data_IF_462270137340
#
_entry.id   IF_462270137340
#
_cell.length_a   1.000
_cell.length_b   1.000
_cell.length_c   1.000
_cell.angle_alpha   90.00
_cell.angle_beta   90.00
_cell.angle_gamma   90.00
#
_symmetry.space_group_name_H-M   'P 1'
#
loop_
_entity.id
_entity.type
_entity.pdbx_description
1 polymer ?
#
# COMPACT_ATOMS: atom_id res chain seq x y z
N UNK A 1 -15.03 9.67 2.58
CA UNK A 1 -13.47 8.77 2.88
C UNK A 1 -14.21 7.80 2.10
N UNK A 2 -13.39 7.15 1.22
CA UNK A 2 -14.11 5.77 0.69
C UNK A 2 -12.17 4.97 1.21
N UNK A 3 -13.49 3.99 2.09
CA UNK A 3 -12.19 3.11 2.13
C UNK A 3 -11.89 1.72 1.00
N UNK A 4 -10.78 1.35 0.92
CA UNK A 4 -10.80 0.37 -0.15
C UNK A 4 -10.30 -0.69 0.50
N UNK A 5 -10.13 -1.82 0.30
CA UNK A 5 -9.97 -2.87 0.79
C UNK A 5 -8.41 -3.12 0.48
N UNK A 6 -7.33 -4.23 1.08
CA UNK A 6 -6.14 -4.05 0.80
C UNK A 6 -6.13 -4.89 -0.81
N UNK A 7 -7.09 -5.73 -1.28
CA UNK A 7 -6.99 -6.17 -2.48
C UNK A 7 -6.73 -5.08 -3.14
N UNK A 8 -7.73 -3.94 -3.20
CA UNK A 8 -7.92 -2.65 -4.30
C UNK A 8 -7.18 -2.14 -4.14
N UNK A 9 -5.83 -1.87 -2.71
CA UNK A 9 -4.90 -1.02 -3.05
C UNK A 9 -3.65 -2.27 -3.59
N UNK A 10 -3.68 -3.46 -3.29
CA UNK A 10 -2.69 -4.08 -3.69
C UNK A 10 -2.27 -3.77 -5.83
N UNK A 11 -3.65 -3.59 -6.40
CA UNK A 11 -3.91 -3.38 -7.14
C UNK A 11 -3.38 -2.11 -7.96
N UNK A 12 -3.93 -1.14 -7.12
CA UNK A 12 -3.28 0.32 -7.40
C UNK A 12 -2.49 0.35 -7.24
N UNK A 13 -1.40 -0.33 -6.55
CA UNK A 13 -0.09 0.10 -5.71
C UNK A 13 0.96 -0.67 -6.50
N UNK A 14 0.30 -1.94 -7.62
CA UNK A 14 1.07 -3.13 -8.23
C UNK A 14 1.80 -3.77 -7.43
N UNK A 15 1.57 -3.86 -5.90
CA UNK A 15 2.44 -4.71 -5.05
C UNK A 15 1.37 -6.15 -4.50
N UNK A 16 2.07 -6.97 -3.70
CA UNK A 16 1.24 -8.08 -3.33
C UNK A 16 0.30 -7.71 -2.14
N UNK A 17 -0.63 -8.41 -1.71
CA UNK A 17 -1.20 -8.02 -0.70
C UNK A 17 -0.52 -8.04 0.92
N UNK A 18 0.11 -9.18 0.89
CA UNK A 18 1.22 -9.27 1.81
C UNK A 18 2.22 -8.02 2.37
N UNK A 19 2.45 -7.24 1.23
CA UNK A 19 2.96 -5.92 0.80
C UNK A 19 2.38 -5.16 1.38
N UNK A 20 0.90 -4.41 0.99
CA UNK A 20 0.19 -3.76 1.74
C UNK A 20 0.14 -3.94 3.51
N UNK A 21 -0.37 -5.07 3.84
CA UNK A 21 -0.37 -5.77 5.09
C UNK A 21 0.62 -5.22 6.06
N UNK A 22 1.66 -5.73 5.44
CA UNK A 22 3.30 -5.00 6.20
C UNK A 22 3.07 -3.53 6.13
N UNK A 23 2.44 -3.09 5.28
CA UNK A 23 2.75 -1.19 5.56
C UNK A 23 2.25 -0.69 6.48
N UNK A 24 0.45 -1.20 6.50
CA UNK A 24 -0.49 -1.09 7.51
C UNK A 24 0.27 -1.28 8.85
N UNK A 25 0.84 -2.77 8.85
CA UNK A 25 1.37 -2.90 10.39
C UNK A 25 2.87 -1.98 10.60
N UNK A 26 3.40 -1.69 9.90
CA UNK A 26 4.54 -1.10 10.29
C UNK A 26 3.99 1.10 9.99
N UNK A 27 2.60 0.77 10.22
CA UNK A 27 1.59 2.17 10.49
C UNK A 27 2.53 3.29 8.99
N UNK A 28 2.93 2.80 8.20
CA UNK A 28 3.48 3.96 7.17
C UNK A 28 2.32 4.13 5.77
N UNK A 29 0.90 3.87 6.12
CA UNK A 29 -0.02 4.19 5.72
C UNK A 29 -0.97 5.01 6.57
N UNK A 30 -1.56 6.17 6.15
CA UNK A 30 -1.82 7.19 7.19
C UNK A 30 -3.11 7.35 6.93
N UNK A 31 -4.36 6.54 7.64
CA UNK A 31 -5.73 6.51 8.04
C UNK A 31 -5.65 5.20 7.57
N UNK A 32 -4.85 4.20 7.42
CA UNK A 32 -5.12 2.47 7.34
C UNK A 32 -5.71 2.08 9.09
N UNK A 33 -7.16 1.22 9.00
CA UNK A 33 -7.55 0.82 10.02
C UNK A 33 -7.72 -0.41 9.72
N UNK A 34 -7.31 -1.10 10.94
CA UNK A 34 -7.41 -2.34 11.34
C UNK A 34 -8.75 -2.54 11.94
N UNK A 35 -10.06 -3.67 10.51
CA UNK A 35 -11.28 -3.14 10.93
C UNK A 35 -12.13 -4.55 10.87
N UNK A 36 -12.21 -5.71 11.76
CA UNK A 36 -12.58 -6.95 11.50
C UNK A 36 -12.21 -8.08 10.63
N UNK A 37 -10.96 -8.30 11.41
CA UNK A 37 -9.36 -8.59 10.72
C UNK A 37 -9.08 -8.63 9.16
N UNK A 38 -9.31 -7.66 8.87
CA UNK A 38 -8.94 -7.25 7.62
C UNK A 38 -8.74 -5.49 7.73
N UNK A 39 -7.64 -5.06 6.79
CA UNK A 39 -7.20 -3.84 6.67
C UNK A 39 -7.87 -2.92 5.63
N UNK A 40 -8.77 -1.92 6.45
CA UNK A 40 -9.02 -1.19 5.59
C UNK A 40 -8.25 0.50 5.27
N UNK A 41 -7.75 0.87 4.14
CA UNK A 41 -6.81 1.76 3.64
C UNK A 41 -7.99 2.60 2.98
N UNK A 42 -7.40 3.86 3.05
CA UNK A 42 -8.23 5.32 2.50
C UNK A 42 -7.93 5.02 0.60
N UNK A 43 -8.39 5.46 0.47
CA UNK A 43 -8.48 5.42 -1.36
C UNK A 43 -7.14 6.66 -1.66
N UNK A 44 -7.55 7.48 -0.54
CA UNK A 44 -6.33 8.72 -0.75
C UNK A 44 -4.83 8.92 -0.17
N UNK A 45 -4.90 7.52 0.42
CA UNK A 45 -3.58 7.37 1.00
C UNK A 45 -2.59 7.48 0.09
N UNK A 46 -1.24 7.88 -0.07
CA UNK A 46 -0.24 7.77 -1.04
C UNK A 46 0.93 6.27 -0.68
N UNK A 47 0.80 5.60 -1.62
CA UNK A 47 2.08 4.57 -1.35
C UNK A 47 3.27 5.62 -0.49
N UNK A 48 3.72 4.82 0.51
CA UNK A 48 4.81 5.73 1.13
C UNK A 48 6.08 4.55 0.87
N UNK A 49 7.07 5.68 0.25
CA UNK A 49 8.15 5.55 -0.49
C UNK A 49 9.08 4.87 0.50
N UNK A 50 9.47 3.22 -0.36
CA UNK A 50 10.04 2.73 0.12
C UNK A 50 11.74 2.34 0.60
N UNK A 51 12.36 2.98 1.36
CA UNK A 51 13.65 2.74 1.22
C UNK A 51 14.63 1.78 1.46
N UNK A 52 13.87 0.56 0.67
CA UNK A 52 14.38 -0.49 0.17
C UNK A 52 14.69 -0.49 -1.48
N UNK A 53 13.72 0.33 -1.74
CA UNK A 53 13.75 0.64 -3.54
C UNK A 53 14.26 1.84 -4.03
N UNK A 54 15.26 2.40 -3.30
CA UNK A 54 16.56 3.53 -3.62
C UNK A 54 17.20 2.50 -4.66
N UNK A 55 16.96 1.81 -5.30
CA UNK A 55 18.24 1.49 -6.31
C UNK A 55 17.39 0.52 -7.73
N UNK A 56 16.36 0.94 -7.59
CA UNK A 56 15.97 0.50 -9.24
C UNK A 56 14.67 1.93 -9.87
N UNK A 57 14.80 2.32 -10.30
CA UNK A 57 14.58 3.48 -11.05
C UNK A 57 15.13 3.99 -12.23
N UNK A 58 15.73 2.52 -12.80
CA UNK A 58 16.01 2.51 -14.22
C UNK A 58 15.19 1.44 -14.52
N UNK A 59 14.67 1.47 -15.16
CA UNK A 59 14.24 0.07 -16.25
C UNK A 59 12.87 0.68 -17.04
N UNK A 60 12.44 0.97 -18.09
CA UNK A 60 12.29 0.51 -19.22
C UNK A 60 11.00 1.08 -19.61
N UNK A 61 10.61 2.66 -19.99
CA UNK A 61 9.21 2.45 -21.22
C UNK A 61 9.82 2.50 -22.54
N UNK A 62 10.07 1.71 -23.43
CA UNK A 62 10.29 1.14 -24.63
C UNK A 62 9.06 1.30 -25.37
#
# INVERSE_FOLDING_TARGET
MEYVSTSEIAKIWEISRRRVTTLCREGRIEGAVFAANTWLVPKDAKKPEDPRRVRKMEKNKK
#
